data_IF_857475808309
#
_entry.id   IF_857475808309
#
_cell.length_a   1.000
_cell.length_b   1.000
_cell.length_c   1.000
_cell.angle_alpha   90.00
_cell.angle_beta   90.00
_cell.angle_gamma   90.00
#
_symmetry.space_group_name_H-M   'P 1'
#
loop_
_entity.id
_entity.type
_entity.pdbx_description
1 polymer ?
2 non-polymer ?
3 non-polymer ?
4 water ?
#
# COMPACT_ATOMS: atom_id res chain seq x y z
N UNK A 1 11.55 -13.15 -16.66
CA UNK A 1 11.39 -12.46 -15.40
C UNK A 1 11.09 -13.49 -14.34
N UNK A 2 12.16 -14.07 -13.87
CA UNK A 2 12.11 -15.04 -12.85
C UNK A 2 11.92 -14.32 -11.51
N UNK A 3 12.56 -13.16 -11.32
CA UNK A 3 12.60 -12.53 -10.01
C UNK A 3 11.95 -11.18 -9.98
N UNK A 4 11.20 -10.88 -8.91
CA UNK A 4 10.65 -9.54 -8.74
C UNK A 4 10.95 -9.06 -7.35
N UNK A 5 11.64 -7.93 -7.22
CA UNK A 5 11.81 -7.31 -5.92
C UNK A 5 10.92 -6.05 -5.92
N UNK A 6 9.87 -6.07 -5.12
CA UNK A 6 8.89 -5.03 -5.07
C UNK A 6 9.00 -4.20 -3.80
N UNK A 7 8.87 -2.86 -3.93
CA UNK A 7 8.81 -1.99 -2.75
C UNK A 7 7.60 -1.09 -2.92
N UNK A 8 6.95 -0.78 -1.82
CA UNK A 8 5.71 -0.03 -1.75
C UNK A 8 5.83 1.02 -0.69
N UNK A 9 5.44 2.25 -0.97
CA UNK A 9 5.72 3.33 -0.06
C UNK A 9 4.65 4.41 -0.13
N UNK A 10 4.02 4.73 1.00
CA UNK A 10 3.19 5.94 1.08
C UNK A 10 4.11 7.12 1.35
N UNK A 11 4.21 7.98 0.35
CA UNK A 11 5.20 9.05 0.35
C UNK A 11 4.71 10.34 0.97
N UNK A 12 3.41 10.41 1.27
CA UNK A 12 2.81 11.60 1.92
C UNK A 12 3.05 12.89 1.12
N UNK A 13 2.91 12.75 -0.19
CA UNK A 13 3.14 13.79 -1.15
C UNK A 13 4.38 13.53 -2.00
N UNK A 14 4.17 13.24 -3.29
CA UNK A 14 5.28 12.80 -4.14
C UNK A 14 6.23 13.91 -4.46
N UNK A 15 5.76 15.11 -4.75
CA UNK A 15 6.65 16.23 -5.03
C UNK A 15 7.59 16.45 -3.86
N UNK A 16 7.07 16.43 -2.65
CA UNK A 16 7.96 16.66 -1.50
C UNK A 16 8.94 15.51 -1.35
N UNK A 17 8.50 14.30 -1.56
CA UNK A 17 9.33 13.11 -1.33
C UNK A 17 10.44 13.03 -2.40
N UNK A 18 10.25 13.61 -3.57
CA UNK A 18 11.28 13.65 -4.63
C UNK A 18 12.51 14.40 -4.17
N UNK A 19 12.32 15.33 -3.23
CA UNK A 19 13.44 16.08 -2.71
C UNK A 19 14.06 15.40 -1.49
N UNK A 20 13.49 14.30 -1.03
CA UNK A 20 13.89 13.69 0.22
C UNK A 20 14.21 12.23 0.05
N UNK A 21 14.56 11.88 -1.16
CA UNK A 21 15.11 10.54 -1.38
C UNK A 21 14.32 9.65 -2.29
N UNK A 22 13.07 10.00 -2.61
CA UNK A 22 12.33 9.09 -3.45
C UNK A 22 13.06 8.87 -4.78
N UNK A 23 13.61 9.92 -5.37
CA UNK A 23 14.29 9.75 -6.64
C UNK A 23 15.50 8.87 -6.45
N UNK A 24 16.19 9.02 -5.32
CA UNK A 24 17.34 8.14 -5.10
C UNK A 24 16.90 6.67 -5.08
N UNK A 25 15.78 6.42 -4.42
CA UNK A 25 15.30 5.05 -4.32
C UNK A 25 14.99 4.50 -5.70
N UNK A 26 14.31 5.30 -6.50
CA UNK A 26 13.93 4.83 -7.82
C UNK A 26 15.13 4.68 -8.74
N UNK A 27 15.98 5.71 -8.84
CA UNK A 27 17.05 5.73 -9.81
C UNK A 27 18.22 4.75 -9.49
N UNK A 28 18.21 4.20 -8.28
CA UNK A 28 19.17 3.19 -7.92
C UNK A 28 18.93 1.88 -8.69
N UNK A 29 17.70 1.70 -9.16
CA UNK A 29 17.34 0.49 -9.94
C UNK A 29 17.37 -0.81 -9.12
N UNK A 30 17.39 -0.66 -7.79
CA UNK A 30 17.42 -1.81 -6.91
C UNK A 30 16.12 -2.63 -7.03
N UNK A 31 14.98 -1.99 -7.32
CA UNK A 31 13.68 -2.66 -7.27
C UNK A 31 13.08 -2.83 -8.65
N UNK A 32 12.50 -4.00 -8.90
CA UNK A 32 11.82 -4.26 -10.16
C UNK A 32 10.50 -3.50 -10.27
N UNK A 33 9.84 -3.31 -9.14
CA UNK A 33 8.59 -2.58 -9.07
C UNK A 33 8.62 -1.68 -7.91
N UNK A 34 8.26 -0.41 -8.12
CA UNK A 34 8.19 0.59 -7.02
C UNK A 34 6.76 1.15 -7.06
N UNK A 35 6.03 0.92 -6.01
CA UNK A 35 4.65 1.44 -5.86
C UNK A 35 4.67 2.58 -4.87
N UNK A 36 4.01 3.69 -5.21
CA UNK A 36 3.87 4.82 -4.29
C UNK A 36 2.39 5.07 -4.05
N UNK A 37 2.07 5.44 -2.82
CA UNK A 37 0.71 5.89 -2.45
C UNK A 37 0.75 7.29 -1.89
N UNK A 38 -0.40 7.94 -2.06
CA UNK A 38 -0.63 9.31 -1.62
C UNK A 38 0.36 10.26 -2.30
N UNK A 39 0.25 10.33 -3.61
CA UNK A 39 1.12 11.19 -4.39
C UNK A 39 0.75 12.64 -4.20
N UNK A 40 -0.53 12.90 -3.96
CA UNK A 40 -1.12 14.24 -3.88
C UNK A 40 -0.96 15.02 -5.20
N UNK A 41 -0.78 14.29 -6.31
CA UNK A 41 -0.60 14.88 -7.63
C UNK A 41 -1.96 15.19 -8.23
N UNK A 42 -2.12 16.43 -8.67
CA UNK A 42 -3.34 16.95 -9.24
C UNK A 42 -3.33 16.78 -10.73
N UNK A 43 -4.45 16.34 -11.30
CA UNK A 43 -4.64 16.43 -12.76
C UNK A 43 -3.47 15.88 -13.59
N UNK A 44 -2.89 14.77 -13.12
CA UNK A 44 -1.84 14.07 -13.86
C UNK A 44 -0.55 14.90 -14.06
N UNK A 45 -0.39 15.95 -13.24
CA UNK A 45 0.80 16.80 -13.35
C UNK A 45 1.90 16.26 -12.44
N UNK A 46 2.65 15.32 -12.98
CA UNK A 46 3.69 14.64 -12.24
C UNK A 46 4.90 15.51 -12.19
N UNK A 47 5.68 15.39 -11.12
CA UNK A 47 7.00 16.00 -11.08
C UNK A 47 7.81 15.67 -12.35
N UNK A 48 8.53 16.64 -12.90
CA UNK A 48 9.35 16.41 -14.09
C UNK A 48 10.34 15.26 -13.89
N UNK A 49 10.88 15.16 -12.68
CA UNK A 49 11.90 14.15 -12.40
C UNK A 49 11.39 12.74 -12.46
N UNK A 50 10.08 12.60 -12.31
CA UNK A 50 9.41 11.31 -12.31
C UNK A 50 8.97 10.99 -13.73
N UNK A 51 8.57 12.02 -14.47
CA UNK A 51 7.99 11.85 -15.80
C UNK A 51 8.84 10.95 -16.68
N UNK A 52 10.06 11.40 -16.97
CA UNK A 52 10.92 10.61 -17.83
C UNK A 52 12.10 10.03 -17.08
N UNK A 53 11.77 9.17 -16.12
CA UNK A 53 12.69 8.21 -15.55
C UNK A 53 13.07 7.31 -16.70
N UNK A 54 14.28 6.75 -16.65
CA UNK A 54 14.80 5.83 -17.64
C UNK A 54 14.97 4.42 -17.05
N UNK A 55 14.67 3.41 -17.86
CA UNK A 55 14.67 2.01 -17.45
C UNK A 55 13.44 1.60 -16.66
N UNK A 56 12.49 2.53 -16.45
CA UNK A 56 11.19 2.19 -15.83
C UNK A 56 10.02 2.68 -16.68
N UNK A 57 8.98 1.86 -16.74
CA UNK A 57 7.66 2.30 -17.16
C UNK A 57 7.02 2.92 -15.94
N UNK A 58 6.17 3.91 -16.12
CA UNK A 58 5.43 4.40 -14.96
C UNK A 58 3.99 4.72 -15.30
N UNK A 59 3.14 4.52 -14.29
CA UNK A 59 1.66 4.68 -14.46
C UNK A 59 1.12 5.31 -13.22
N UNK A 60 0.27 6.33 -13.36
CA UNK A 60 -0.25 7.05 -12.22
C UNK A 60 -1.74 7.25 -12.35
N UNK A 61 -2.41 7.33 -11.21
CA UNK A 61 -3.83 7.76 -11.20
C UNK A 61 -3.92 8.88 -10.19
N UNK A 62 -4.66 9.91 -10.59
CA UNK A 62 -4.96 11.08 -9.75
C UNK A 62 -6.40 11.07 -9.29
N UNK A 63 -6.63 11.60 -8.10
CA UNK A 63 -7.96 11.89 -7.63
C UNK A 63 -8.54 13.04 -8.39
N UNK A 64 -9.87 13.15 -8.38
CA UNK A 64 -10.52 14.36 -8.89
C UNK A 64 -10.20 15.58 -8.04
N UNK A 65 -10.18 15.39 -6.72
CA UNK A 65 -9.79 16.47 -5.82
C UNK A 65 -8.27 16.74 -5.97
N UNK A 66 -7.91 18.00 -6.15
CA UNK A 66 -6.51 18.35 -6.30
C UNK A 66 -5.76 18.25 -4.95
N UNK A 67 -4.52 17.79 -4.98
CA UNK A 67 -3.70 17.65 -3.80
C UNK A 67 -4.10 16.54 -2.85
N UNK A 68 -4.69 15.47 -3.38
CA UNK A 68 -5.31 14.47 -2.56
C UNK A 68 -5.05 13.11 -3.11
N UNK A 69 -4.77 12.15 -2.23
CA UNK A 69 -4.73 10.74 -2.61
C UNK A 69 -3.78 10.55 -3.80
N UNK A 70 -4.07 9.66 -4.74
CA UNK A 70 -3.23 9.38 -5.91
C UNK A 70 -2.25 8.27 -5.63
N UNK A 71 -2.08 7.39 -6.63
CA UNK A 71 -1.11 6.29 -6.52
C UNK A 71 -0.35 6.12 -7.84
N UNK A 72 0.84 5.51 -7.79
CA UNK A 72 1.57 5.27 -9.02
C UNK A 72 2.42 4.02 -8.87
N UNK A 73 2.71 3.42 -10.02
CA UNK A 73 3.52 2.21 -10.10
C UNK A 73 4.56 2.40 -11.16
N UNK A 74 5.80 2.14 -10.77
CA UNK A 74 6.95 2.04 -11.67
C UNK A 74 7.38 0.61 -11.83
N UNK A 75 7.70 0.18 -13.04
CA UNK A 75 8.20 -1.19 -13.20
C UNK A 75 9.19 -1.25 -14.33
N UNK A 76 10.17 -2.12 -14.15
CA UNK A 76 11.15 -2.34 -15.21
C UNK A 76 10.51 -3.02 -16.43
N UNK A 77 9.56 -3.91 -16.18
CA UNK A 77 8.82 -4.60 -17.25
C UNK A 77 7.50 -3.87 -17.55
N UNK A 78 7.11 -3.91 -18.83
CA UNK A 78 5.85 -3.27 -19.24
C UNK A 78 4.69 -4.17 -18.81
N UNK A 79 3.71 -3.60 -18.13
CA UNK A 79 2.53 -4.39 -17.83
C UNK A 79 1.83 -4.88 -19.07
N UNK A 80 1.14 -6.02 -18.96
CA UNK A 80 0.29 -6.47 -20.05
C UNK A 80 -1.13 -5.92 -19.98
N UNK A 81 -1.49 -5.31 -18.87
CA UNK A 81 -2.82 -4.66 -18.68
C UNK A 81 -2.67 -3.61 -17.60
N UNK A 82 -3.39 -2.53 -17.81
CA UNK A 82 -3.37 -1.38 -16.93
C UNK A 82 -4.84 -0.99 -16.67
N UNK A 83 -5.23 -0.91 -15.40
CA UNK A 83 -6.58 -0.44 -15.08
C UNK A 83 -6.53 0.49 -13.91
N UNK A 84 -7.10 1.67 -14.15
CA UNK A 84 -7.17 2.68 -13.12
C UNK A 84 -8.55 2.59 -12.55
N UNK A 85 -8.62 2.01 -11.35
CA UNK A 85 -9.82 2.00 -10.58
C UNK A 85 -10.43 0.60 -10.62
N UNK A 86 -11.34 0.36 -9.70
CA UNK A 86 -12.08 -0.90 -9.63
C UNK A 86 -13.28 -0.98 -10.55
N UNK A 87 -13.63 0.16 -11.15
CA UNK A 87 -14.83 0.28 -11.94
C UNK A 87 -16.08 0.68 -11.16
N UNK A 88 -15.87 1.36 -10.05
CA UNK A 88 -17.00 1.89 -9.25
C UNK A 88 -16.72 3.37 -9.07
N UNK A 89 -17.56 4.21 -9.64
CA UNK A 89 -17.20 5.66 -9.76
C UNK A 89 -16.92 6.29 -8.40
N UNK A 90 -17.71 5.99 -7.38
CA UNK A 90 -17.57 6.70 -6.11
C UNK A 90 -16.22 6.35 -5.47
N UNK A 91 -15.59 5.23 -5.84
CA UNK A 91 -14.24 4.92 -5.37
C UNK A 91 -13.20 5.33 -6.39
N UNK A 92 -13.46 5.14 -7.68
CA UNK A 92 -12.45 5.43 -8.70
C UNK A 92 -12.12 6.93 -8.69
N UNK A 93 -13.07 7.79 -8.35
CA UNK A 93 -12.87 9.22 -8.46
C UNK A 93 -11.88 9.73 -7.39
N UNK A 94 -11.51 8.89 -6.44
CA UNK A 94 -10.53 9.29 -5.42
C UNK A 94 -9.12 8.84 -5.75
N UNK A 95 -8.92 8.17 -6.87
CA UNK A 95 -7.55 7.85 -7.32
C UNK A 95 -6.73 7.06 -6.35
N UNK A 96 -7.32 6.00 -5.81
CA UNK A 96 -6.73 5.18 -4.78
C UNK A 96 -6.28 3.81 -5.24
N UNK A 97 -6.50 3.45 -6.51
CA UNK A 97 -6.39 2.06 -6.94
C UNK A 97 -5.80 2.01 -8.32
N UNK A 98 -4.73 1.28 -8.43
CA UNK A 98 -4.07 1.10 -9.74
C UNK A 98 -3.66 -0.36 -9.95
N UNK A 99 -4.21 -0.96 -10.98
CA UNK A 99 -3.91 -2.34 -11.35
C UNK A 99 -2.96 -2.39 -12.52
N UNK A 100 -1.90 -3.18 -12.37
CA UNK A 100 -0.98 -3.48 -13.47
C UNK A 100 -0.77 -4.99 -13.48
N UNK A 101 -1.06 -5.63 -14.60
CA UNK A 101 -0.88 -7.09 -14.72
C UNK A 101 0.49 -7.35 -15.30
N UNK A 102 1.17 -8.36 -14.76
CA UNK A 102 2.41 -8.86 -15.37
C UNK A 102 2.23 -10.30 -15.80
N UNK A 103 3.22 -10.88 -16.49
CA UNK A 103 3.03 -12.24 -16.97
C UNK A 103 2.79 -13.18 -15.81
N UNK A 104 3.40 -12.93 -14.66
CA UNK A 104 3.34 -13.90 -13.57
C UNK A 104 2.33 -13.58 -12.46
N UNK A 105 1.74 -12.39 -12.47
CA UNK A 105 0.79 -12.05 -11.42
C UNK A 105 0.13 -10.74 -11.74
N UNK A 106 -0.98 -10.50 -11.06
CA UNK A 106 -1.69 -9.23 -11.07
C UNK A 106 -1.27 -8.39 -9.86
N UNK A 107 -0.90 -7.12 -10.07
CA UNK A 107 -0.54 -6.23 -8.99
C UNK A 107 -1.58 -5.17 -8.77
N UNK A 108 -2.08 -5.09 -7.54
CA UNK A 108 -3.02 -4.02 -7.16
C UNK A 108 -2.30 -3.11 -6.18
N UNK A 109 -2.17 -1.84 -6.53
CA UNK A 109 -1.51 -0.84 -5.72
C UNK A 109 -2.60 0.08 -5.14
N UNK A 110 -2.73 0.12 -3.83
CA UNK A 110 -3.91 0.76 -3.22
C UNK A 110 -3.57 1.69 -2.06
N UNK A 111 -4.17 2.85 -2.07
CA UNK A 111 -4.16 3.78 -0.93
C UNK A 111 -5.54 3.69 -0.29
N UNK A 112 -5.67 2.82 0.70
CA UNK A 112 -7.02 2.63 1.31
C UNK A 112 -7.38 3.88 2.12
N UNK A 113 -8.67 4.23 2.20
CA UNK A 113 -9.06 5.46 2.89
C UNK A 113 -8.71 5.50 4.38
N UNK A 114 -8.41 6.71 4.82
CA UNK A 114 -8.31 6.92 6.23
C UNK A 114 -9.65 7.34 6.78
N UNK A 115 -10.05 6.69 7.87
CA UNK A 115 -11.36 6.87 8.45
C UNK A 115 -11.45 7.82 9.64
N UNK A 116 -10.35 8.50 9.95
CA UNK A 116 -10.36 9.31 11.18
C UNK A 116 -11.18 10.59 11.14
N UNK A 117 -11.37 11.20 9.98
CA UNK A 117 -11.90 12.56 9.98
C UNK A 117 -13.38 12.63 10.38
N UNK A 118 -14.14 11.60 10.09
CA UNK A 118 -15.57 11.62 10.33
C UNK A 118 -16.17 10.23 10.27
N UNK A 119 -17.36 10.10 10.82
CA UNK A 119 -18.13 8.87 10.69
C UNK A 119 -18.36 8.59 9.22
N UNK A 120 -18.60 9.62 8.44
CA UNK A 120 -18.93 9.35 7.05
C UNK A 120 -17.68 8.79 6.34
N UNK A 121 -16.49 9.25 6.73
CA UNK A 121 -15.31 8.75 6.06
C UNK A 121 -14.95 7.36 6.59
N UNK A 122 -15.29 7.08 7.85
CA UNK A 122 -15.12 5.71 8.34
C UNK A 122 -16.06 4.79 7.51
N UNK A 123 -17.26 5.24 7.23
CA UNK A 123 -18.22 4.48 6.44
C UNK A 123 -17.66 4.24 5.06
N UNK A 124 -17.05 5.26 4.49
CA UNK A 124 -16.51 5.18 3.15
C UNK A 124 -15.36 4.18 3.13
N UNK A 125 -14.47 4.27 4.12
CA UNK A 125 -13.39 3.30 4.26
C UNK A 125 -13.91 1.85 4.30
N UNK A 126 -14.92 1.60 5.12
CA UNK A 126 -15.45 0.24 5.21
C UNK A 126 -16.11 -0.19 3.89
N UNK A 127 -16.80 0.73 3.22
CA UNK A 127 -17.40 0.42 1.93
C UNK A 127 -16.31 0.13 0.87
N UNK A 128 -15.23 0.89 0.90
CA UNK A 128 -14.08 0.65 0.02
C UNK A 128 -13.51 -0.73 0.28
N UNK A 129 -13.32 -1.08 1.54
CA UNK A 129 -12.80 -2.41 1.90
C UNK A 129 -13.73 -3.48 1.27
N UNK A 130 -15.05 -3.33 1.40
CA UNK A 130 -15.97 -4.35 0.88
C UNK A 130 -15.84 -4.48 -0.63
N UNK A 131 -15.75 -3.35 -1.33
CA UNK A 131 -15.63 -3.36 -2.79
C UNK A 131 -14.33 -3.98 -3.19
N UNK A 132 -13.23 -3.61 -2.54
CA UNK A 132 -11.98 -4.22 -2.83
C UNK A 132 -11.99 -5.73 -2.62
N UNK A 133 -12.58 -6.21 -1.52
CA UNK A 133 -12.56 -7.65 -1.27
C UNK A 133 -13.32 -8.37 -2.38
N UNK A 134 -14.44 -7.80 -2.81
CA UNK A 134 -15.18 -8.47 -3.87
C UNK A 134 -14.41 -8.46 -5.18
N UNK A 135 -13.74 -7.37 -5.48
CA UNK A 135 -12.92 -7.25 -6.66
C UNK A 135 -11.79 -8.27 -6.66
N UNK A 136 -11.04 -8.33 -5.57
CA UNK A 136 -9.93 -9.28 -5.49
C UNK A 136 -10.47 -10.68 -5.57
N UNK A 137 -11.56 -10.99 -4.85
CA UNK A 137 -12.07 -12.36 -4.87
C UNK A 137 -12.50 -12.77 -6.27
N UNK A 138 -13.07 -11.87 -7.06
CA UNK A 138 -13.46 -12.23 -8.40
C UNK A 138 -12.23 -12.60 -9.23
N UNK A 139 -11.16 -11.84 -9.14
CA UNK A 139 -9.93 -12.19 -9.86
C UNK A 139 -9.35 -13.55 -9.38
N UNK A 140 -9.36 -13.75 -8.08
CA UNK A 140 -8.84 -14.98 -7.51
C UNK A 140 -9.67 -16.19 -7.99
N UNK A 141 -11.00 -16.05 -8.12
CA UNK A 141 -11.90 -17.08 -8.58
C UNK A 141 -11.52 -17.53 -9.99
N UNK A 142 -11.01 -16.54 -10.78
CA UNK A 142 -10.60 -16.79 -12.19
C UNK A 142 -9.20 -17.45 -12.30
N UNK A 143 -8.47 -17.53 -11.18
CA UNK A 143 -7.18 -18.19 -11.11
C UNK A 143 -6.02 -17.18 -11.20
N UNK A 144 -6.28 -15.89 -11.08
CA UNK A 144 -5.18 -14.95 -11.05
C UNK A 144 -4.35 -15.19 -9.81
N UNK A 145 -3.07 -14.82 -9.91
CA UNK A 145 -2.14 -14.72 -8.76
C UNK A 145 -2.12 -13.27 -8.39
N UNK A 146 -2.53 -12.92 -7.17
CA UNK A 146 -2.70 -11.54 -6.77
C UNK A 146 -1.66 -11.10 -5.80
N UNK A 147 -1.06 -9.93 -6.07
CA UNK A 147 -0.18 -9.24 -5.14
C UNK A 147 -0.88 -7.92 -4.88
N UNK A 148 -1.12 -7.59 -3.61
CA UNK A 148 -1.80 -6.37 -3.25
C UNK A 148 -0.92 -5.60 -2.31
N UNK A 149 -0.48 -4.42 -2.73
CA UNK A 149 0.39 -3.66 -1.80
C UNK A 149 -0.26 -2.31 -1.55
N UNK A 150 0.08 -1.78 -0.37
CA UNK A 150 -0.24 -0.40 -0.12
C UNK A 150 -0.54 -0.15 1.32
N UNK A 151 -1.16 1.01 1.54
CA UNK A 151 -1.44 1.56 2.86
C UNK A 151 -2.85 1.20 3.20
N UNK A 152 -3.00 0.22 4.08
CA UNK A 152 -4.32 -0.26 4.47
C UNK A 152 -4.94 0.70 5.49
N UNK A 153 -4.13 1.54 6.14
CA UNK A 153 -4.63 2.48 7.15
C UNK A 153 -5.29 1.79 8.34
N UNK A 154 -4.87 0.53 8.59
CA UNK A 154 -5.30 -0.22 9.77
C UNK A 154 -4.17 -1.10 10.24
N UNK A 155 -3.98 -1.16 11.55
CA UNK A 155 -3.06 -2.12 12.19
C UNK A 155 -3.89 -3.35 12.54
N UNK A 156 -3.48 -4.51 12.01
CA UNK A 156 -4.36 -5.68 12.07
C UNK A 156 -4.56 -6.17 13.49
N UNK A 157 -3.46 -6.40 14.21
CA UNK A 157 -3.47 -7.06 15.52
C UNK A 157 -2.77 -6.15 16.54
N UNK A 158 -2.91 -6.45 17.83
CA UNK A 158 -2.26 -5.65 18.87
C UNK A 158 -0.76 -5.58 18.64
N UNK A 159 -0.16 -6.65 18.11
CA UNK A 159 1.28 -6.65 17.87
C UNK A 159 1.65 -5.65 16.75
N UNK A 160 0.65 -5.19 15.98
CA UNK A 160 0.94 -4.29 14.85
C UNK A 160 0.98 -2.81 15.23
N UNK A 161 0.91 -2.46 16.51
CA UNK A 161 1.20 -1.09 16.90
C UNK A 161 1.76 -1.05 18.30
N UNK A 162 2.47 0.04 18.61
CA UNK A 162 3.12 0.14 19.90
C UNK A 162 2.20 0.39 21.07
N UNK A 163 1.09 1.09 20.85
CA UNK A 163 0.18 1.46 21.93
C UNK A 163 -1.24 1.03 21.63
N UNK A 164 -1.47 -0.28 21.59
CA UNK A 164 -2.82 -0.72 21.24
C UNK A 164 -3.86 -0.28 22.23
N UNK A 165 -3.54 -0.22 23.52
CA UNK A 165 -4.64 0.07 24.45
C UNK A 165 -4.95 1.57 24.55
N UNK A 166 -4.23 2.41 23.83
CA UNK A 166 -4.56 3.82 23.75
C UNK A 166 -5.36 4.18 22.50
N UNK A 167 -5.51 3.20 21.60
CA UNK A 167 -6.00 3.49 20.25
C UNK A 167 -7.24 2.71 19.81
N UNK A 168 -7.90 2.04 20.74
CA UNK A 168 -9.04 1.20 20.36
C UNK A 168 -10.26 2.00 19.95
N UNK A 169 -10.30 3.30 20.22
CA UNK A 169 -11.42 4.14 19.78
C UNK A 169 -11.04 4.97 18.54
N UNK A 170 -9.86 4.72 18.00
CA UNK A 170 -9.34 5.52 16.88
C UNK A 170 -9.37 4.71 15.59
N UNK A 171 -9.98 5.26 14.54
CA UNK A 171 -9.90 4.62 13.22
C UNK A 171 -8.44 4.34 12.85
N UNK A 172 -8.17 3.10 12.46
CA UNK A 172 -6.81 2.59 12.39
C UNK A 172 -6.71 1.36 13.29
N UNK A 173 -7.47 1.35 14.36
CA UNK A 173 -7.42 0.21 15.26
C UNK A 173 -8.79 -0.10 15.85
N UNK A 174 -9.85 0.21 15.10
CA UNK A 174 -11.21 -0.15 15.55
C UNK A 174 -11.49 -1.62 15.38
N UNK A 175 -12.24 -2.21 16.32
CA UNK A 175 -12.57 -3.64 16.12
C UNK A 175 -13.12 -3.97 14.72
N UNK A 176 -14.00 -3.16 14.16
CA UNK A 176 -14.60 -3.49 12.89
C UNK A 176 -13.60 -3.45 11.73
N UNK A 177 -12.61 -2.57 11.83
CA UNK A 177 -11.57 -2.52 10.81
C UNK A 177 -10.68 -3.77 10.86
N UNK A 178 -10.28 -4.12 12.09
CA UNK A 178 -9.48 -5.33 12.33
C UNK A 178 -10.26 -6.57 11.88
N UNK A 179 -11.57 -6.57 12.12
CA UNK A 179 -12.41 -7.72 11.77
C UNK A 179 -12.44 -7.83 10.26
N UNK A 180 -12.50 -6.69 9.56
CA UNK A 180 -12.49 -6.77 8.10
C UNK A 180 -11.19 -7.40 7.63
N UNK A 181 -10.05 -7.05 8.22
CA UNK A 181 -8.78 -7.67 7.84
C UNK A 181 -8.83 -9.19 8.09
N UNK A 182 -9.43 -9.62 9.19
CA UNK A 182 -9.59 -11.05 9.44
C UNK A 182 -10.35 -11.68 8.28
N UNK A 183 -11.45 -11.05 7.87
CA UNK A 183 -12.35 -11.58 6.82
C UNK A 183 -11.57 -11.65 5.50
N UNK A 184 -10.81 -10.60 5.18
CA UNK A 184 -9.99 -10.56 3.97
C UNK A 184 -9.01 -11.76 3.97
N UNK A 185 -8.21 -11.90 5.02
CA UNK A 185 -7.22 -12.99 4.99
C UNK A 185 -7.88 -14.35 4.92
N UNK A 186 -9.00 -14.53 5.64
CA UNK A 186 -9.73 -15.78 5.62
C UNK A 186 -10.28 -16.15 4.23
N UNK A 187 -10.40 -15.17 3.34
CA UNK A 187 -10.81 -15.46 1.96
C UNK A 187 -9.70 -16.08 1.14
N UNK A 188 -8.51 -16.20 1.73
CA UNK A 188 -7.41 -16.93 1.10
C UNK A 188 -6.26 -16.03 0.69
N UNK A 189 -5.87 -15.11 1.56
CA UNK A 189 -4.77 -14.22 1.30
C UNK A 189 -3.82 -14.28 2.48
N UNK A 190 -2.56 -13.95 2.22
CA UNK A 190 -1.50 -13.97 3.23
C UNK A 190 -0.91 -12.61 3.44
N UNK A 191 -0.71 -12.23 4.71
CA UNK A 191 0.05 -11.03 5.08
C UNK A 191 1.54 -11.40 4.95
N UNK A 192 2.17 -10.91 3.89
CA UNK A 192 3.50 -11.46 3.55
C UNK A 192 4.53 -11.28 4.68
N UNK A 193 4.55 -10.09 5.32
CA UNK A 193 5.52 -9.92 6.41
C UNK A 193 5.42 -11.00 7.45
N UNK A 194 4.18 -11.38 7.77
CA UNK A 194 3.92 -12.41 8.79
C UNK A 194 4.16 -13.84 8.31
N UNK A 195 4.40 -14.04 7.02
CA UNK A 195 4.87 -15.36 6.56
C UNK A 195 6.22 -15.68 7.15
N UNK A 196 7.02 -14.68 7.52
CA UNK A 196 8.39 -14.96 7.96
C UNK A 196 8.72 -14.41 9.35
N UNK A 197 8.00 -13.37 9.80
CA UNK A 197 8.38 -12.66 11.01
C UNK A 197 7.20 -12.44 11.92
N UNK A 198 7.16 -13.13 13.05
CA UNK A 198 6.06 -13.01 14.00
C UNK A 198 6.23 -11.91 15.04
N UNK A 199 7.33 -11.17 15.00
CA UNK A 199 7.70 -10.32 16.13
C UNK A 199 7.02 -8.95 16.06
N UNK A 200 6.78 -8.40 17.25
CA UNK A 200 6.32 -7.02 17.38
C UNK A 200 7.45 -6.03 17.19
N UNK A 201 7.13 -4.75 17.37
CA UNK A 201 8.08 -3.67 17.12
C UNK A 201 8.35 -3.38 15.67
N UNK A 202 7.61 -4.03 14.78
CA UNK A 202 7.76 -3.90 13.35
C UNK A 202 6.63 -3.04 12.79
N UNK A 203 6.98 -1.76 12.51
CA UNK A 203 5.99 -0.78 12.12
C UNK A 203 6.37 -0.11 10.82
N UNK A 204 5.41 0.56 10.21
CA UNK A 204 5.67 1.26 8.94
C UNK A 204 5.20 2.68 8.96
N UNK A 205 4.67 3.17 10.09
CA UNK A 205 4.19 4.55 10.24
C UNK A 205 4.45 5.04 11.63
N UNK A 206 4.84 6.31 11.72
CA UNK A 206 5.02 6.96 13.00
C UNK A 206 4.53 8.38 12.88
N UNK A 207 3.95 8.91 13.96
CA UNK A 207 3.58 10.32 13.99
C UNK A 207 4.84 11.18 13.75
N UNK A 208 4.63 12.37 13.18
CA UNK A 208 5.69 13.38 13.14
C UNK A 208 5.91 14.06 14.47
N UNK A 209 5.13 13.72 15.50
CA UNK A 209 5.34 14.25 16.84
C UNK A 209 6.80 14.03 17.23
N UNK A 210 7.41 15.01 17.88
CA UNK A 210 8.84 14.94 18.14
C UNK A 210 9.22 13.64 18.84
N UNK A 211 10.17 12.95 18.25
CA UNK A 211 10.75 11.73 18.83
C UNK A 211 9.93 10.46 18.65
N UNK A 212 8.73 10.52 18.07
CA UNK A 212 7.94 9.32 17.98
C UNK A 212 8.61 8.27 17.14
N UNK A 213 9.15 8.65 16.00
CA UNK A 213 9.81 7.64 15.17
C UNK A 213 11.11 7.12 15.81
N UNK A 214 11.87 8.01 16.43
CA UNK A 214 13.09 7.59 17.11
C UNK A 214 12.78 6.62 18.27
N UNK A 215 11.65 6.80 18.96
CA UNK A 215 11.27 5.92 20.05
C UNK A 215 10.48 4.73 19.56
N UNK A 216 10.31 4.61 18.25
CA UNK A 216 9.56 3.51 17.61
C UNK A 216 8.12 3.40 18.12
N UNK A 217 7.48 4.53 18.33
CA UNK A 217 6.06 4.48 18.67
C UNK A 217 5.31 4.47 17.36
N UNK A 218 5.12 3.28 16.81
CA UNK A 218 4.66 3.14 15.44
C UNK A 218 3.45 2.26 15.28
N UNK A 219 3.03 2.19 14.02
CA UNK A 219 1.91 1.32 13.60
C UNK A 219 2.34 0.64 12.34
N UNK A 220 1.95 -0.61 12.13
CA UNK A 220 2.13 -1.25 10.82
C UNK A 220 0.85 -1.07 10.02
N UNK A 221 0.88 -0.08 9.13
CA UNK A 221 -0.26 0.28 8.27
C UNK A 221 -0.09 -0.18 6.85
N UNK A 222 1.16 -0.55 6.48
CA UNK A 222 1.50 -0.85 5.09
C UNK A 222 1.83 -2.30 4.98
N UNK A 223 1.32 -2.95 3.93
CA UNK A 223 1.36 -4.40 3.79
C UNK A 223 1.58 -4.81 2.34
N UNK A 224 2.06 -6.02 2.16
CA UNK A 224 1.89 -6.64 0.84
C UNK A 224 1.21 -7.96 1.11
N UNK A 225 0.04 -8.16 0.51
CA UNK A 225 -0.73 -9.39 0.60
C UNK A 225 -0.55 -10.20 -0.66
N UNK A 226 -0.59 -11.50 -0.53
CA UNK A 226 -0.62 -12.37 -1.74
C UNK A 226 -1.75 -13.35 -1.61
N UNK A 227 -2.37 -13.69 -2.73
CA UNK A 227 -3.28 -14.84 -2.73
C UNK A 227 -2.49 -16.10 -2.38
N UNK A 228 -3.19 -17.05 -1.78
CA UNK A 228 -2.55 -18.28 -1.31
C UNK A 228 -1.79 -19.02 -2.39
N UNK A 229 -2.27 -18.93 -3.63
CA UNK A 229 -1.58 -19.63 -4.72
C UNK A 229 -0.16 -19.06 -4.98
N UNK A 230 0.21 -17.93 -4.36
CA UNK A 230 1.59 -17.41 -4.46
C UNK A 230 2.49 -17.77 -3.27
N UNK A 231 2.00 -18.58 -2.34
CA UNK A 231 2.77 -18.88 -1.10
C UNK A 231 4.19 -19.33 -1.40
N UNK A 232 4.38 -20.25 -2.34
CA UNK A 232 5.72 -20.82 -2.53
C UNK A 232 6.60 -19.89 -3.35
N UNK A 233 5.98 -18.88 -3.96
CA UNK A 233 6.74 -17.87 -4.73
C UNK A 233 7.33 -16.75 -3.90
N UNK A 234 6.83 -16.56 -2.69
CA UNK A 234 7.32 -15.48 -1.85
C UNK A 234 8.59 -15.88 -1.16
N UNK A 235 9.69 -15.18 -1.49
CA UNK A 235 10.97 -15.57 -0.92
C UNK A 235 11.40 -14.69 0.23
N UNK A 236 10.89 -13.48 0.33
CA UNK A 236 11.22 -12.62 1.45
C UNK A 236 10.12 -11.57 1.55
N UNK A 237 10.00 -10.95 2.72
CA UNK A 237 9.07 -9.83 2.92
C UNK A 237 9.69 -8.90 3.96
N UNK A 238 9.70 -7.60 3.67
CA UNK A 238 10.53 -6.65 4.41
C UNK A 238 9.75 -5.43 4.84
N UNK A 239 10.28 -4.75 5.86
CA UNK A 239 9.93 -3.38 6.18
C UNK A 239 11.26 -2.66 6.12
N UNK A 240 11.21 -1.41 5.63
CA UNK A 240 12.44 -0.60 5.43
C UNK A 240 12.47 0.66 6.30
N UNK A 241 12.59 0.48 7.61
CA UNK A 241 12.51 1.63 8.52
C UNK A 241 13.67 2.61 8.35
N UNK A 242 14.71 2.22 7.65
CA UNK A 242 15.87 3.10 7.41
C UNK A 242 15.58 4.09 6.29
N UNK A 243 14.48 3.96 5.57
CA UNK A 243 14.19 4.89 4.46
C UNK A 243 13.31 6.02 4.96
N UNK A 244 13.86 7.23 4.93
CA UNK A 244 13.27 8.45 5.50
C UNK A 244 12.54 9.22 4.43
N UNK A 245 11.83 10.24 4.88
CA UNK A 245 11.23 11.21 3.97
C UNK A 245 9.71 11.29 4.01
N UNK A 246 9.09 10.35 4.69
CA UNK A 246 7.66 10.36 4.83
C UNK A 246 7.28 9.95 6.24
N UNK A 247 6.02 10.08 6.63
CA UNK A 247 5.59 9.50 7.92
C UNK A 247 5.51 7.99 7.86
N UNK A 248 5.34 7.41 6.67
CA UNK A 248 5.47 5.96 6.49
C UNK A 248 6.88 5.62 6.02
N UNK A 249 7.29 4.38 6.28
CA UNK A 249 8.45 3.82 5.55
C UNK A 249 7.97 2.79 4.57
N UNK A 250 8.82 2.38 3.64
CA UNK A 250 8.39 1.37 2.66
C UNK A 250 8.29 -0.02 3.26
N UNK A 251 7.56 -0.86 2.54
CA UNK A 251 7.52 -2.29 2.74
C UNK A 251 7.75 -2.98 1.43
N UNK A 252 8.06 -4.26 1.46
CA UNK A 252 8.30 -4.91 0.18
C UNK A 252 8.25 -6.41 0.24
N UNK A 253 8.40 -7.01 -0.91
CA UNK A 253 8.62 -8.45 -0.91
C UNK A 253 9.31 -8.89 -2.16
N UNK A 254 9.81 -10.12 -2.13
CA UNK A 254 10.49 -10.69 -3.26
C UNK A 254 9.76 -11.93 -3.71
N UNK A 255 9.54 -12.00 -5.03
CA UNK A 255 8.91 -13.17 -5.66
C UNK A 255 9.84 -13.84 -6.62
N UNK A 256 9.71 -15.15 -6.76
CA UNK A 256 10.49 -15.90 -7.70
C UNK A 256 9.54 -16.85 -8.41
N UNK A 257 9.64 -16.91 -9.74
CA UNK A 257 8.80 -17.82 -10.54
C UNK A 257 9.65 -18.69 -11.41
N UNK A 258 9.14 -19.90 -11.65
CA UNK A 258 9.46 -20.80 -12.78
C UNK A 258 10.36 -21.88 -12.28
X LIG B 1 -0.39 10.86 4.48
X LIG C 1 -3.30 10.56 9.36
X LIG C 1 -2.96 9.50 8.49
X LIG C 1 -1.97 8.67 9.22
X LIG C 1 -2.68 7.58 9.83
X LIG C 1 -2.12 6.98 11.02
X LIG C 1 -3.27 6.63 11.97
X LIG C 1 -2.79 6.97 13.27
X LIG C 1 -3.79 7.37 14.14
X LIG C 1 -3.26 8.40 15.11
X LIG C 1 -4.34 9.15 15.67
X LIG C 1 -4.09 10.56 15.81
X LIG C 1 -4.90 11.35 14.74
X LIG C 1 -4.09 12.32 14.13
#
# INVERSE_FOLDING_TARGET
>A
AEHYNLISWNVNGLRAAVKKGFLDLLLEHRFDIVCVQETKVSQDKLPREVKNIQGYYNYFVSAEQNGYSGVGTFSKNKPIKLEKGMGIEVFDREGRFLRTDYEDFVLLNIYFPNGKMSQERLGYKMAFYDAFLDYANALKSEGKKLVICGDVNTAHKEIDLARPKQNEMISGFLPEERAWMDKFLAAGYLDSFRMFNPEGGNYSWWSYRTGARSRNVGWRLDYVFVSENLRENVKSASIYPEIMGSDHCPVGLELEFV
>B hetero
1 MG MG
>C hetero
1 PG4 O1 C1 C2 O2 C3 C4 O3 C5 C6 O4 C7 C8 O5
#
